data_IF_830998466182
#
_entry.id   IF_830998466182
#
_cell.length_a   1.000
_cell.length_b   1.000
_cell.length_c   1.000
_cell.angle_alpha   90.00
_cell.angle_beta   90.00
_cell.angle_gamma   90.00
#
_symmetry.space_group_name_H-M   'P 1'
#
loop_
_entity.id
_entity.type
_entity.pdbx_description
1 polymer ?
#
# COMPACT_ATOMS: atom_id res chain seq x y z
N UNK A 1 21.13 -4.67 -10.36
CA UNK A 1 20.34 -5.01 -8.86
C UNK A 1 20.28 -7.00 -8.86
N UNK A 2 20.82 -7.04 -7.68
CA UNK A 2 20.99 -8.27 -7.37
C UNK A 2 19.22 -8.58 -7.00
N UNK A 3 18.76 -10.16 -7.12
CA UNK A 3 17.55 -9.93 -6.70
C UNK A 3 17.11 -10.03 -5.29
N UNK A 4 17.73 -9.81 -4.54
CA UNK A 4 17.73 -9.81 -3.35
C UNK A 4 17.19 -8.22 -3.03
N UNK A 5 17.81 -7.40 -3.46
CA UNK A 5 18.03 -6.15 -3.47
C UNK A 5 16.68 -5.17 -4.10
N UNK A 6 16.27 -6.43 -5.11
CA UNK A 6 14.90 -5.83 -6.13
C UNK A 6 13.51 -6.33 -5.55
N UNK A 7 13.84 -7.23 -4.56
CA UNK A 7 12.58 -8.06 -3.61
C UNK A 7 12.44 -6.89 -2.39
N UNK A 8 13.72 -6.45 -2.02
CA UNK A 8 13.76 -5.14 -1.09
C UNK A 8 13.17 -3.94 -0.92
N UNK A 9 13.45 -3.96 -2.19
CA UNK A 9 12.61 -2.40 -2.41
C UNK A 9 11.54 -2.56 -3.35
N UNK A 10 10.72 -3.77 -3.71
CA UNK A 10 9.75 -3.57 -4.03
C UNK A 10 8.85 -3.93 -2.78
N UNK A 11 9.17 -4.52 -1.75
CA UNK A 11 8.38 -4.43 -0.86
C UNK A 11 8.21 -3.03 0.37
N UNK A 12 9.31 -2.50 0.25
CA UNK A 12 9.43 -1.49 0.44
C UNK A 12 9.06 0.03 0.10
N UNK A 13 8.72 -0.21 -1.58
CA UNK A 13 7.74 0.72 -2.07
C UNK A 13 6.00 0.33 -1.93
N UNK A 14 5.81 -1.14 -1.49
CA UNK A 14 4.07 -1.85 -0.97
C UNK A 14 4.41 -0.95 0.64
N UNK A 15 5.59 -1.04 1.27
CA UNK A 15 5.10 -0.62 2.83
C UNK A 15 5.08 0.75 2.89
N UNK A 16 5.90 2.06 2.05
CA UNK A 16 5.39 3.36 1.69
C UNK A 16 4.25 3.58 1.44
N UNK A 17 3.28 2.68 0.72
CA UNK A 17 1.94 2.88 -0.01
C UNK A 17 1.49 2.20 0.83
N UNK A 18 0.99 1.13 1.42
CA UNK A 18 -0.07 0.88 2.14
C UNK A 18 -0.02 1.07 3.70
N UNK A 19 1.58 1.64 4.43
CA UNK A 19 2.09 2.34 5.50
C UNK A 19 0.83 3.96 5.64
N UNK A 20 1.44 4.93 4.45
CA UNK A 20 1.07 5.99 4.49
C UNK A 20 -0.22 5.77 4.23
N UNK A 21 -0.80 5.27 3.34
CA UNK A 21 -2.49 4.91 3.54
C UNK A 21 -3.06 4.87 4.71
N UNK A 22 -2.53 3.68 5.78
CA UNK A 22 -3.01 3.26 6.52
C UNK A 22 -2.96 4.54 7.87
N UNK A 23 -1.67 5.14 8.04
CA UNK A 23 -1.34 5.99 8.79
C UNK A 23 -2.00 7.54 8.52
N UNK A 24 -3.01 7.55 7.13
CA UNK A 24 -3.55 8.74 6.63
C UNK A 24 -4.44 8.75 6.86
N UNK A 25 -5.74 7.36 7.59
CA UNK A 25 -6.78 7.04 7.94
C UNK A 25 -6.52 7.46 9.70
N UNK A 26 -5.26 7.37 9.99
CA UNK A 26 -5.73 7.59 11.53
C UNK A 26 -4.83 9.01 12.11
N UNK A 27 -4.05 9.43 11.18
CA UNK A 27 -3.33 10.86 11.57
C UNK A 27 -4.32 12.32 11.78
N UNK A 28 -3.61 12.85 12.61
CA UNK A 28 -4.82 14.37 12.55
C UNK A 28 -4.19 14.73 11.10
N UNK A 29 -5.43 15.44 10.84
CA UNK A 29 -5.10 15.76 9.25
C UNK A 29 -4.12 16.94 8.83
N UNK A 30 -3.21 17.85 10.11
CA UNK A 30 -1.76 18.06 9.68
C UNK A 30 -0.84 17.28 8.98
N UNK A 31 -0.89 16.14 9.08
CA UNK A 31 0.17 15.24 8.50
C UNK A 31 -0.72 14.58 7.16
N UNK A 32 -1.83 15.24 6.91
CA UNK A 32 -2.57 14.55 5.51
C UNK A 32 -1.68 14.54 4.43
N UNK A 33 -1.53 16.17 3.92
CA UNK A 33 -0.95 16.46 2.72
C UNK A 33 0.85 15.32 2.40
N UNK A 34 1.30 15.68 3.83
CA UNK A 34 2.91 15.25 3.58
C UNK A 34 2.66 13.43 3.52
N UNK A 35 1.77 12.97 4.34
CA UNK A 35 1.72 11.56 3.73
C UNK A 35 0.72 11.18 2.83
N UNK A 36 -0.10 11.56 2.42
CA UNK A 36 -0.67 11.97 1.04
C UNK A 36 0.87 11.66 -0.09
N UNK A 37 1.55 12.71 -0.06
CA UNK A 37 3.11 12.41 -0.55
C UNK A 37 3.61 11.31 -0.65
N UNK A 38 4.12 10.92 0.21
CA UNK A 38 4.51 9.54 0.48
C UNK A 38 3.95 8.48 0.03
N UNK A 39 2.45 8.16 0.42
CA UNK A 39 2.37 7.71 -0.28
C UNK A 39 2.10 7.31 -1.56
N UNK A 40 1.91 8.32 -2.30
CA UNK A 40 2.04 8.75 -4.16
C UNK A 40 3.70 8.50 -4.53
N UNK A 41 4.66 8.80 -3.60
CA UNK A 41 6.16 8.49 -4.25
C UNK A 41 6.63 7.05 -4.21
N UNK A 42 5.58 6.47 -2.86
CA UNK A 42 5.28 4.89 -2.65
C UNK A 42 4.91 3.95 -4.07
N UNK A 43 3.94 4.97 -4.72
CA UNK A 43 3.16 4.47 -5.63
C UNK A 43 4.52 4.69 -7.13
N UNK A 44 4.84 5.35 -7.28
CA UNK A 44 5.52 5.63 -8.23
C UNK A 44 6.46 4.73 -8.26
N UNK A 45 7.22 4.55 -7.06
CA UNK A 45 8.30 3.85 -6.82
C UNK A 45 7.93 2.07 -7.27
N UNK A 46 6.77 1.74 -6.39
CA UNK A 46 5.81 0.53 -7.15
C UNK A 46 5.98 0.33 -8.73
N UNK A 47 5.25 1.19 -9.51
CA UNK A 47 5.33 1.30 -10.89
C UNK A 47 6.67 0.90 -11.60
N UNK A 48 7.53 1.80 -11.23
CA UNK A 48 9.11 1.57 -11.62
C UNK A 48 9.61 0.38 -10.77
N UNK A 49 9.47 -0.37 -10.29
CA UNK A 49 9.72 -1.74 -9.85
C UNK A 49 9.25 -2.83 -10.21
N UNK A 50 8.08 -2.58 -10.48
CA UNK A 50 7.10 -3.88 -11.27
C UNK A 50 7.83 -4.01 -12.83
N UNK A 51 8.01 -3.01 -13.36
CA UNK A 51 8.66 -3.11 -14.86
C UNK A 51 10.11 -3.86 -14.71
N UNK A 52 10.95 -3.90 -13.23
CA UNK A 52 12.24 -4.53 -13.27
C UNK A 52 12.52 -5.25 -12.53
N UNK A 53 11.38 -6.50 -12.31
CA UNK A 53 10.98 -7.73 -11.54
C UNK A 53 11.25 -8.78 -12.24
N UNK A 54 12.45 -9.73 -11.88
CA UNK A 54 12.62 -11.06 -12.95
C UNK A 54 11.93 -11.63 -12.40
N UNK A 55 10.70 -11.87 -12.19
CA UNK A 55 9.62 -12.87 -12.01
C UNK A 55 8.80 -13.27 -12.93
N UNK A 56 8.14 -14.37 -12.63
CA UNK A 56 6.82 -14.43 -13.90
C UNK A 56 5.94 -13.82 -14.28
N UNK A 57 6.18 -12.96 -15.02
CA UNK A 57 4.66 -11.97 -15.75
C UNK A 57 3.43 -12.66 -15.09
N UNK A 58 2.89 -13.92 -14.80
CA UNK A 58 1.75 -14.06 -14.23
C UNK A 58 1.36 -14.13 -12.79
N UNK A 59 3.02 -14.31 -11.92
CA UNK A 59 2.72 -13.64 -10.99
C UNK A 59 2.80 -12.72 -10.51
N UNK A 60 3.88 -11.91 -11.11
CA UNK A 60 3.84 -10.46 -11.12
C UNK A 60 2.63 -9.62 -11.19
N UNK A 61 1.86 -10.29 -12.56
CA UNK A 61 0.14 -9.93 -12.68
C UNK A 61 -1.18 -10.00 -11.62
N UNK A 62 -0.31 -11.17 -10.46
CA UNK A 62 -1.46 -11.20 -9.50
C UNK A 62 -1.03 -10.25 -8.36
N UNK A 63 0.20 -10.12 -8.25
CA UNK A 63 0.80 -9.22 -7.23
C UNK A 63 0.22 -7.92 -6.92
N UNK A 64 0.11 -7.33 -8.48
CA UNK A 64 -0.37 -5.65 -8.94
C UNK A 64 -1.33 -5.78 -8.80
N UNK A 65 -2.85 -7.01 -9.44
CA UNK A 65 -3.87 -6.88 -9.12
C UNK A 65 -4.08 -6.82 -7.44
N UNK A 66 -3.44 -7.77 -7.03
CA UNK A 66 -3.94 -7.21 -5.29
C UNK A 66 -3.24 -5.97 -4.75
N UNK A 67 -2.58 -5.63 -5.12
CA UNK A 67 -2.22 -4.41 -4.59
C UNK A 67 -3.06 -3.56 -5.38
N UNK A 68 -3.70 -3.10 -6.81
CA UNK A 68 -4.90 -2.58 -7.09
C UNK A 68 -5.90 -2.21 -6.08
N UNK A 69 -6.49 -4.09 -5.80
CA UNK A 69 -7.67 -4.43 -4.96
C UNK A 69 -7.76 -3.61 -3.63
N UNK A 70 -6.26 -3.90 -2.60
CA UNK A 70 -6.39 -3.35 -1.44
C UNK A 70 -6.51 -2.01 -1.81
N UNK A 71 -5.55 -1.28 -2.79
CA UNK A 71 -5.40 0.16 -2.80
C UNK A 71 -6.66 0.99 -2.78
N UNK A 72 -7.84 0.26 -3.75
CA UNK A 72 -9.20 0.44 -4.06
C UNK A 72 -10.28 0.30 -2.31
N UNK A 73 -9.96 -0.57 -2.04
CA UNK A 73 -10.36 -1.00 -0.49
C UNK A 73 -9.80 0.05 0.51
N UNK A 74 -8.78 1.40 0.28
CA UNK A 74 -8.56 2.01 1.24
C UNK A 74 -9.12 3.17 0.86
N UNK A 75 -9.99 3.78 -0.66
CA UNK A 75 -9.70 4.82 -1.16
C UNK A 75 -11.51 5.45 -0.24
N UNK A 76 -12.79 4.93 0.12
CA UNK A 76 -13.60 4.97 0.41
C UNK A 76 -13.26 5.67 2.00
N UNK A 77 -12.41 4.81 2.68
CA UNK A 77 -11.91 5.56 4.04
C UNK A 77 -11.27 6.37 3.93
N UNK A 78 -10.81 6.87 2.97
CA UNK A 78 -9.95 8.07 2.76
C UNK A 78 -10.94 9.30 2.18
N UNK A 79 -11.99 9.29 1.60
CA UNK A 79 -12.41 9.81 1.38
C UNK A 79 -13.39 10.57 2.46
N UNK A 80 -14.09 9.46 2.99
CA UNK A 80 -14.78 9.82 4.27
C UNK A 80 -14.19 10.54 4.94
N UNK A 81 -12.64 10.35 5.43
CA UNK A 81 -11.84 11.21 6.35
C UNK A 81 -12.15 12.38 6.28
N UNK A 82 -11.71 12.88 4.12
CA UNK A 82 -11.17 14.15 3.83
C UNK A 82 -12.64 14.93 3.81
N UNK A 83 -13.83 14.61 3.73
CA UNK A 83 -15.21 14.79 3.96
C UNK A 83 -15.38 15.22 5.69
N UNK A 84 -14.86 14.28 6.23
CA UNK A 84 -14.84 14.48 7.81
C UNK A 84 -14.46 16.14 8.05
N UNK A 85 -12.89 16.27 7.34
CA UNK A 85 -12.00 16.74 8.03
C UNK A 85 -12.26 18.38 7.43
N UNK A 86 -12.87 18.18 6.21
CA UNK A 86 -14.20 19.62 5.44
C UNK A 86 -15.10 20.29 6.41
N UNK A 87 -15.83 19.08 7.19
CA UNK A 87 -17.09 19.45 8.35
C UNK A 87 -18.72 18.70 7.25
N UNK A 88 -18.55 18.34 6.75
CA UNK A 88 -19.43 17.52 5.68
C UNK A 88 -19.68 16.18 6.07
N UNK A 89 -19.74 15.32 7.22
CA UNK A 89 -19.62 14.64 7.83
C UNK A 89 -19.71 14.53 9.32
N UNK A 90 -20.08 13.64 10.07
CA UNK A 90 -19.64 13.45 11.49
C UNK A 90 -19.23 11.84 11.26
N UNK A 91 -18.20 11.69 11.80
CA UNK A 91 -17.46 10.77 12.19
C UNK A 91 -17.66 9.96 13.40
N UNK A 92 -17.69 8.64 13.15
CA UNK A 92 -18.70 7.31 13.59
C UNK A 92 -16.71 6.55 13.62
N UNK A 93 -16.10 6.62 14.89
CA UNK A 93 -14.98 6.58 14.98
C UNK A 93 -14.27 4.92 15.18
N UNK A 94 -15.35 4.04 15.70
CA UNK A 94 -14.88 3.05 16.18
C UNK A 94 -15.42 2.02 15.07
N UNK A 95 -15.86 2.16 13.92
CA UNK A 95 -15.75 1.17 12.61
C UNK A 95 -14.93 1.18 11.60
N UNK A 96 -14.18 2.81 11.62
CA UNK A 96 -13.41 2.90 10.82
C UNK A 96 -11.94 2.72 11.59
N UNK A 97 -11.90 2.52 12.70
CA UNK A 97 -10.58 1.78 13.02
C UNK A 97 -10.46 0.50 12.88
N UNK A 98 -11.35 -0.26 13.09
CA UNK A 98 -11.72 -1.83 12.80
C UNK A 98 -11.10 -2.13 11.49
N UNK A 99 -11.82 -1.32 10.45
CA UNK A 99 -11.98 -1.44 8.90
C UNK A 99 -10.35 -1.36 8.35
N UNK A 100 -9.81 -0.05 9.33
CA UNK A 100 -8.36 0.32 8.79
C UNK A 100 -7.24 -0.70 8.98
N UNK A 101 -7.44 -1.14 10.11
CA UNK A 101 -6.41 -2.74 10.44
C UNK A 101 -6.77 -3.19 10.33
N UNK A 102 -8.02 -3.90 9.29
CA UNK A 102 -7.71 -5.06 8.80
C UNK A 102 -7.20 -5.29 7.42
N UNK A 103 -7.23 -3.87 6.49
CA UNK A 103 -6.89 -3.28 5.62
C UNK A 103 -5.42 -3.51 5.96
N UNK A 104 -4.73 -2.91 6.87
CA UNK A 104 -3.25 -2.64 7.12
C UNK A 104 -2.80 -4.38 7.49
N UNK A 105 -3.25 -5.06 7.62
CA UNK A 105 -3.40 -6.69 8.34
C UNK A 105 -2.74 -6.94 6.67
N UNK A 106 -4.11 -7.04 5.79
CA UNK A 106 -4.05 -7.59 4.42
C UNK A 106 -2.79 -7.29 3.74
N UNK A 107 -2.34 -5.79 4.09
CA UNK A 107 -1.24 -5.02 3.20
C UNK A 107 0.28 -5.64 3.76
N UNK A 108 0.20 -5.69 5.05
CA UNK A 108 1.82 -6.53 5.32
C UNK A 108 1.33 -8.34 4.65
N UNK A 109 0.02 -8.93 4.84
CA UNK A 109 0.52 -9.87 4.30
C UNK A 109 0.64 -10.37 2.43
N UNK A 110 0.64 -9.03 2.40
CA UNK A 110 0.69 -9.16 1.08
C UNK A 110 1.93 -8.27 0.26
N UNK A 111 2.56 -7.50 1.27
CA UNK A 111 3.92 -7.50 1.10
C UNK A 111 4.79 -8.79 1.70
N UNK A 112 4.39 -9.29 2.40
CA UNK A 112 5.47 -10.35 2.71
C UNK A 112 5.23 -11.45 1.65
N UNK A 113 3.94 -11.54 1.20
CA UNK A 113 3.56 -12.32 -0.11
C UNK A 113 4.33 -12.51 -1.00
N UNK A 114 4.66 -10.94 -1.85
CA UNK A 114 5.30 -10.18 -2.51
C UNK A 114 6.66 -9.98 -2.46
N UNK A 115 7.47 -10.10 -1.20
CA UNK A 115 8.61 -10.39 -1.01
C UNK A 115 9.19 -11.84 -1.14
N UNK A 116 8.56 -13.00 -0.52
CA UNK A 116 8.57 -14.31 -0.61
C UNK A 116 8.37 -14.67 -2.59
N UNK A 117 7.76 -14.22 -3.51
CA UNK A 117 7.46 -14.76 -4.21
C UNK A 117 8.66 -14.33 -5.41
N UNK A 118 9.27 -12.79 -5.01
CA UNK A 118 10.45 -12.44 -5.70
C UNK A 118 11.26 -13.24 -5.27
N UNK A 119 11.85 -13.55 -4.16
CA UNK A 119 12.44 -14.39 -3.25
C UNK A 119 12.91 -15.36 -4.18
N UNK A 120 12.14 -16.60 -4.38
CA UNK A 120 12.02 -17.55 -4.68
C UNK A 120 12.46 -16.99 -6.79
N UNK A 121 11.74 -16.66 -7.22
CA UNK A 121 12.13 -16.20 -8.81
C UNK A 121 13.45 -16.00 -8.52
N UNK A 122 14.37 -15.58 -7.65
CA UNK A 122 15.82 -14.73 -7.67
C UNK A 122 16.59 -15.62 -7.46
N UNK A 123 16.25 -16.60 -6.74
CA UNK A 123 16.85 -17.92 -6.73
C UNK A 123 17.15 -19.03 -7.38
N UNK A 124 16.12 -19.36 -7.78
CA UNK A 124 16.12 -20.49 -9.19
C UNK A 124 16.38 -19.77 -10.15
#
# INVERSE_FOLDING_TARGET
MTGKASALAFGAAQLLMFGSVSLLQIAPVQFFVPLLLVMHAGILWFMKLRRRLPADPAEVARITRATYVLMGMYLPILVYKLLAGLGLLRMQYPVLHGATLSLAVLAALLVVRSLRAIRLCANG
#
